data_IF_156147731440
#
_entry.id   IF_156147731440
#
_cell.length_a   1.000
_cell.length_b   1.000
_cell.length_c   1.000
_cell.angle_alpha   90.00
_cell.angle_beta   90.00
_cell.angle_gamma   90.00
#
_symmetry.space_group_name_H-M   'P 1'
#
loop_
_entity.id
_entity.type
_entity.pdbx_description
1 polymer ?
#
# COMPACT_ATOMS: atom_id res chain seq x y z
N UNK A 1 -3.63 10.08 1.03
CA UNK A 1 -3.47 11.16 -0.27
C UNK A 1 -1.71 11.47 0.13
N UNK A 2 -1.70 12.38 0.86
CA UNK A 2 -0.32 12.25 0.64
C UNK A 2 0.81 11.47 1.93
N UNK A 3 -0.31 11.30 3.10
CA UNK A 3 0.35 10.16 3.83
C UNK A 3 0.86 8.99 3.20
N UNK A 4 -0.30 8.50 2.13
CA UNK A 4 0.22 7.11 1.64
C UNK A 4 1.55 7.50 0.84
N UNK A 5 1.19 7.97 -0.50
CA UNK A 5 2.06 8.43 -1.67
C UNK A 5 3.67 8.75 -0.63
N UNK A 6 3.86 9.66 0.75
CA UNK A 6 5.22 10.07 1.16
C UNK A 6 5.84 8.94 1.87
N UNK A 7 4.75 8.45 2.55
CA UNK A 7 5.55 7.83 3.78
C UNK A 7 4.95 6.05 3.79
N UNK A 8 3.74 5.85 3.27
CA UNK A 8 3.97 4.49 3.00
C UNK A 8 4.44 3.88 1.78
N UNK A 9 4.10 4.21 0.87
CA UNK A 9 4.82 3.76 -0.96
C UNK A 9 5.91 3.59 -0.26
N UNK A 10 6.52 4.09 -0.31
CA UNK A 10 8.53 4.72 -0.24
C UNK A 10 8.54 3.07 0.90
N UNK A 11 8.48 2.97 1.58
CA UNK A 11 9.03 1.67 2.28
C UNK A 11 8.23 0.57 2.36
N UNK A 12 6.81 0.54 1.30
CA UNK A 12 6.24 -1.05 0.37
C UNK A 12 7.13 -1.16 -0.28
N UNK A 13 7.92 -0.37 -1.10
CA UNK A 13 8.91 -0.13 -1.86
C UNK A 13 10.35 -0.49 -1.83
N UNK A 14 10.57 -0.16 -0.83
CA UNK A 14 12.01 -0.53 -0.08
C UNK A 14 11.98 -2.44 0.35
N UNK A 15 10.59 -2.32 1.01
CA UNK A 15 10.82 -3.76 1.18
C UNK A 15 10.53 -4.89 0.33
N UNK A 16 9.97 -3.90 -0.98
CA UNK A 16 10.20 -4.99 -1.88
C UNK A 16 10.95 -5.27 -2.90
N UNK A 17 12.18 -4.32 -2.47
CA UNK A 17 13.55 -4.39 -3.11
C UNK A 17 14.24 -5.04 -2.35
N UNK A 18 14.03 -5.14 -0.60
CA UNK A 18 14.64 -6.22 -0.28
C UNK A 18 14.33 -7.73 -0.40
N UNK A 19 13.05 -8.21 -1.05
CA UNK A 19 12.49 -9.49 -1.42
C UNK A 19 13.09 -9.78 -2.38
N UNK A 20 13.14 -8.91 -3.68
CA UNK A 20 13.80 -9.15 -4.53
C UNK A 20 15.34 -9.26 -4.65
N UNK A 21 16.31 -8.76 -3.85
CA UNK A 21 17.17 -9.31 -3.64
C UNK A 21 17.62 -10.57 -3.51
N UNK A 22 16.99 -10.29 -1.97
CA UNK A 22 16.43 -12.07 -1.52
C UNK A 22 16.83 -13.19 -2.61
N UNK A 23 15.55 -12.88 -3.67
CA UNK A 23 15.27 -13.66 -4.91
C UNK A 23 15.91 -13.75 -5.66
N UNK A 24 16.94 -12.80 -6.00
CA UNK A 24 18.22 -13.14 -7.04
C UNK A 24 19.87 -13.50 -6.14
N UNK A 25 19.82 -13.77 -4.94
CA UNK A 25 20.58 -14.27 -4.62
C UNK A 25 20.34 -15.75 -3.55
N UNK A 26 19.27 -16.08 -3.90
CA UNK A 26 18.64 -17.32 -4.11
C UNK A 26 19.00 -17.80 -5.71
N UNK A 27 18.56 -17.48 -6.64
CA UNK A 27 18.89 -17.57 -7.80
C UNK A 27 20.55 -17.66 -8.09
N UNK A 28 21.60 -17.02 -7.53
CA UNK A 28 22.77 -17.26 -7.51
C UNK A 28 23.34 -18.29 -6.72
N UNK A 29 22.82 -18.78 -5.56
CA UNK A 29 23.33 -19.54 -4.64
C UNK A 29 22.89 -21.23 -5.43
N UNK A 30 21.55 -21.14 -5.94
CA UNK A 30 21.24 -22.68 -6.25
C UNK A 30 21.18 -22.69 -8.01
N UNK A 31 21.06 -21.60 -8.54
CA UNK A 31 21.09 -21.85 -10.30
C UNK A 31 19.41 -21.94 -10.33
N UNK A 32 19.43 -23.11 -11.85
CA UNK A 32 17.66 -23.11 -11.90
C UNK A 32 17.70 -24.44 -11.48
N UNK A 33 17.71 -24.89 -9.90
CA UNK A 33 17.65 -26.10 -9.81
C UNK A 33 15.97 -26.53 -8.99
N UNK A 34 15.80 -27.51 -8.86
CA UNK A 34 13.86 -27.52 -8.54
C UNK A 34 13.61 -26.69 -7.10
N UNK A 35 15.08 -26.46 -6.32
CA UNK A 35 15.14 -26.23 -4.97
C UNK A 35 15.26 -23.96 -5.46
N UNK A 36 15.18 -23.50 -6.23
CA UNK A 36 15.58 -22.49 -6.41
C UNK A 36 14.08 -22.35 -6.63
N UNK A 37 12.85 -22.90 -7.43
CA UNK A 37 11.69 -22.52 -7.85
C UNK A 37 10.54 -22.86 -6.27
N UNK A 38 11.07 -23.68 -5.66
CA UNK A 38 10.23 -24.17 -4.10
C UNK A 38 10.52 -23.39 -2.98
N UNK A 39 12.06 -22.78 -2.98
CA UNK A 39 12.59 -21.52 -2.15
C UNK A 39 12.31 -20.20 -2.64
N UNK A 40 12.07 -19.59 -3.63
CA UNK A 40 11.48 -18.71 -4.05
C UNK A 40 10.00 -18.31 -4.74
N UNK A 41 9.04 -19.23 -4.10
CA UNK A 41 7.55 -19.08 -4.40
C UNK A 41 7.29 -18.11 -3.76
N UNK A 42 7.07 -17.86 -2.25
CA UNK A 42 6.79 -17.36 -1.12
C UNK A 42 7.02 -15.91 -1.27
N UNK A 43 8.60 -15.38 -1.50
CA UNK A 43 8.94 -14.52 -1.87
C UNK A 43 8.43 -13.33 -3.07
N UNK A 44 8.27 -14.11 -4.17
CA UNK A 44 7.97 -13.85 -5.39
C UNK A 44 6.06 -13.82 -4.99
N UNK A 45 5.85 -14.40 -4.24
CA UNK A 45 3.81 -13.92 -3.90
C UNK A 45 3.77 -12.80 -3.08
N UNK A 46 4.68 -12.43 -2.20
CA UNK A 46 4.26 -11.46 -1.72
C UNK A 46 4.95 -10.15 -2.43
N UNK A 47 5.99 -10.18 -3.03
CA UNK A 47 6.85 -9.29 -3.67
C UNK A 47 4.92 -8.66 -4.98
N UNK A 48 4.37 -10.02 -5.45
CA UNK A 48 3.49 -9.64 -6.57
C UNK A 48 2.35 -8.78 -6.02
N UNK A 49 1.89 -9.38 -4.86
CA UNK A 49 1.10 -8.64 -3.48
C UNK A 49 1.19 -7.36 -3.16
N UNK A 50 2.47 -7.11 -2.78
CA UNK A 50 2.94 -5.52 -2.23
C UNK A 50 3.16 -4.59 -3.53
N UNK A 51 3.58 -5.33 -5.08
CA UNK A 51 3.14 -4.41 -6.20
C UNK A 51 1.52 -3.90 -6.45
N UNK A 52 0.68 -4.94 -6.09
CA UNK A 52 -0.29 -4.92 -6.42
C UNK A 52 -1.10 -4.07 -5.49
N UNK A 53 -0.95 -3.74 -4.63
CA UNK A 53 -1.39 -3.22 -3.48
C UNK A 53 -0.90 -1.79 -3.38
N UNK A 54 0.75 -1.61 -3.89
CA UNK A 54 0.82 -0.02 -4.13
C UNK A 54 0.51 0.33 -5.61
N UNK A 55 0.59 -0.47 -6.32
CA UNK A 55 -0.72 0.00 -7.55
C UNK A 55 -2.26 0.38 -7.39
N UNK A 56 -2.58 -0.19 -6.63
CA UNK A 56 -4.13 -0.11 -6.57
C UNK A 56 -3.94 1.84 -5.14
N UNK A 57 -3.66 1.82 -4.34
CA UNK A 57 -3.14 3.21 -3.50
C UNK A 57 -2.94 4.45 -4.41
N UNK A 58 -2.11 3.87 -5.34
CA UNK A 58 -1.50 5.23 -6.37
C UNK A 58 -2.72 5.37 -7.16
N UNK A 59 -3.50 4.66 -7.78
CA UNK A 59 -4.72 4.36 -8.63
C UNK A 59 -5.90 5.23 -7.69
N UNK A 60 -5.91 4.90 -6.89
CA UNK A 60 -7.18 5.34 -5.87
C UNK A 60 -6.91 6.87 -5.38
N UNK A 61 -5.73 6.99 -4.85
CA UNK A 61 -5.47 8.24 -4.49
C UNK A 61 -5.50 9.20 -5.56
N UNK A 62 -5.17 9.00 -7.33
CA UNK A 62 -5.07 10.24 -8.35
C UNK A 62 -7.05 9.91 -8.63
N UNK A 63 -7.83 8.88 -7.84
CA UNK A 63 -9.11 9.02 -8.63
C UNK A 63 -9.79 9.50 -7.07
N UNK A 64 -9.50 9.77 -6.51
CA UNK A 64 -10.02 10.45 -5.39
C UNK A 64 -9.52 11.92 -5.29
N UNK A 65 -8.28 12.21 -5.69
CA UNK A 65 -8.03 13.61 -6.25
C UNK A 65 -9.00 14.39 -7.03
N UNK A 66 -9.12 13.31 -8.65
CA UNK A 66 -10.10 13.83 -9.21
C UNK A 66 -11.20 14.22 -8.72
N UNK A 67 -11.91 13.33 -8.09
CA UNK A 67 -13.35 13.24 -7.49
C UNK A 67 -13.19 14.71 -6.56
N UNK A 68 -12.62 14.33 -5.45
CA UNK A 68 -12.17 16.18 -4.60
C UNK A 68 -12.20 17.14 -5.78
N UNK A 69 -11.57 17.44 -6.87
CA UNK A 69 -11.41 18.38 -7.62
C UNK A 69 -12.75 18.53 -8.17
N UNK A 70 -13.66 17.81 -8.66
CA UNK A 70 -15.10 17.95 -8.83
C UNK A 70 -15.63 18.56 -8.06
N UNK A 71 -15.80 18.10 -6.47
CA UNK A 71 -16.58 18.43 -5.51
C UNK A 71 -16.38 19.99 -5.39
N UNK A 72 -14.77 20.33 -5.31
CA UNK A 72 -14.67 21.98 -5.13
C UNK A 72 -15.32 22.99 -6.12
N UNK A 73 -15.71 22.27 -7.15
CA UNK A 73 -16.46 22.73 -8.43
C UNK A 73 -17.80 23.69 -7.73
N UNK A 74 -17.95 23.00 -6.94
CA UNK A 74 -19.75 23.50 -6.47
C UNK A 74 -19.58 24.57 -5.68
N UNK A 75 -20.33 25.43 -6.11
CA UNK A 75 -20.89 26.62 -5.57
C UNK A 75 -21.20 26.44 -4.03
N UNK A 76 -22.49 26.03 -4.34
CA UNK A 76 -23.06 25.56 -2.74
C UNK A 76 -22.69 24.92 -1.82
N UNK A 77 -22.39 24.91 -0.68
CA UNK A 77 -21.51 24.36 0.35
C UNK A 77 -22.84 23.03 0.61
N UNK A 78 -23.69 22.79 0.54
CA UNK A 78 -24.41 21.52 0.93
C UNK A 78 -24.68 20.43 -0.10
N UNK A 79 -24.59 21.15 -1.04
CA UNK A 79 -23.86 20.32 -2.05
C UNK A 79 -22.51 19.96 -2.20
N UNK A 80 -21.76 20.65 -1.89
CA UNK A 80 -20.26 20.51 -1.79
C UNK A 80 -20.00 19.49 -0.40
N UNK A 81 -21.09 19.35 0.73
CA UNK A 81 -20.27 18.51 1.71
C UNK A 81 -21.40 17.11 1.01
N UNK A 82 -22.13 17.13 0.36
CA UNK A 82 -23.19 16.17 -0.28
C UNK A 82 -21.99 15.33 -0.90
N UNK A 83 -21.41 15.84 -1.86
CA UNK A 83 -20.48 15.24 -2.73
C UNK A 83 -19.16 15.05 -1.96
N UNK A 84 -18.75 15.46 -0.98
CA UNK A 84 -17.57 15.18 -0.55
C UNK A 84 -17.47 13.28 0.02
N UNK A 85 -19.22 13.52 0.82
CA UNK A 85 -19.39 12.31 1.58
C UNK A 85 -19.59 11.20 0.53
N UNK A 86 -19.97 11.57 -0.91
CA UNK A 86 -21.30 10.46 -1.87
C UNK A 86 -20.19 10.20 -2.30
N UNK A 87 -18.44 11.05 -2.88
CA UNK A 87 -17.54 10.88 -3.96
C UNK A 87 -16.45 10.94 -3.43
N UNK A 88 -16.22 11.38 -2.42
CA UNK A 88 -14.54 11.38 -1.54
C UNK A 88 -14.18 10.52 -0.61
N UNK A 89 -14.91 10.47 0.41
CA UNK A 89 -15.41 9.78 1.65
C UNK A 89 -14.93 8.43 1.06
N UNK A 90 -15.29 8.01 0.25
CA UNK A 90 -15.49 5.73 0.03
C UNK A 90 -14.00 5.87 -0.52
N UNK A 91 -13.57 6.46 -1.26
CA UNK A 91 -12.04 6.43 -1.14
C UNK A 91 -10.70 6.11 -0.52
N UNK A 92 -10.90 7.10 0.81
CA UNK A 92 -10.43 7.21 1.96
C UNK A 92 -10.61 5.62 2.76
N UNK A 93 -11.78 5.08 2.71
CA UNK A 93 -11.71 3.55 3.44
C UNK A 93 -11.28 2.59 2.39
N UNK A 94 -11.20 2.83 1.08
CA UNK A 94 -10.50 1.89 -0.26
C UNK A 94 -8.99 1.84 0.10
N UNK A 95 -8.55 2.86 0.23
CA UNK A 95 -7.37 3.00 0.39
C UNK A 95 -6.90 2.69 1.66
N UNK A 96 -7.48 2.84 2.85
CA UNK A 96 -7.28 2.45 4.29
C UNK A 96 -6.61 0.70 3.73
N UNK A 97 -8.27 -0.08 3.22
CA UNK A 97 -7.77 -1.39 3.44
C UNK A 97 -6.70 -2.17 2.68
N UNK A 98 -6.64 -1.29 1.93
CA UNK A 98 -4.95 -1.67 0.82
C UNK A 98 -3.74 -1.31 1.57
N UNK A 99 -3.54 -0.49 2.39
CA UNK A 99 -2.50 -0.15 3.36
C UNK A 99 -2.65 -0.96 4.71
N UNK A 100 -3.38 -1.11 4.90
CA UNK A 100 -3.68 -2.64 6.36
C UNK A 100 -3.20 -3.24 5.97
N UNK A 101 -3.64 -4.01 4.38
CA UNK A 101 -3.00 -5.51 3.84
C UNK A 101 -1.35 -5.29 4.15
N UNK A 102 -1.08 -4.00 3.35
CA UNK A 102 0.78 -3.72 3.42
C UNK A 102 1.46 -3.76 4.43
N UNK A 103 0.57 -2.96 5.96
CA UNK A 103 1.05 -3.27 7.02
C UNK A 103 1.43 -4.68 7.69
N UNK A 104 0.24 -5.68 6.96
CA UNK A 104 0.63 -6.91 7.61
C UNK A 104 1.52 -7.74 6.73
N UNK A 105 2.03 -7.01 5.69
CA UNK A 105 2.78 -7.89 4.68
C UNK A 105 4.29 -7.17 4.85
N UNK A 106 4.34 -5.50 5.49
CA UNK A 106 5.51 -5.04 5.46
C UNK A 106 6.09 -5.40 6.88
N UNK A 107 7.63 -5.62 6.82
CA UNK A 107 8.33 -6.07 7.94
C UNK A 107 7.82 -4.39 9.21
N UNK A 108 7.55 -5.57 10.72
CA UNK A 108 7.22 -4.27 11.15
C UNK A 108 8.25 -3.06 11.79
N UNK A 109 9.74 -3.79 11.54
CA UNK A 109 11.04 -2.43 11.74
C UNK A 109 10.69 -1.54 10.61
N UNK A 110 10.38 -1.31 9.42
CA UNK A 110 10.66 -0.74 8.72
C UNK A 110 9.12 0.30 8.38
N UNK A 111 8.16 -0.22 9.38
CA UNK A 111 6.72 0.23 9.38
C UNK A 111 7.23 1.97 9.71
N UNK A 112 6.38 2.76 9.29
CA UNK A 112 6.70 4.50 9.53
C UNK A 112 5.90 4.61 10.52
N UNK A 113 4.84 4.32 10.74
CA UNK A 113 3.80 4.53 12.25
C UNK A 113 3.68 3.49 12.94
N UNK A 114 3.55 3.87 13.93
CA UNK A 114 2.87 2.57 15.50
C UNK A 114 1.90 2.15 14.70
N UNK A 115 2.31 0.59 14.78
CA UNK A 115 0.55 0.06 14.06
C UNK A 115 -0.25 -0.21 14.85
N UNK A 116 -1.55 -0.38 14.69
CA UNK A 116 -2.93 -0.43 15.16
C UNK A 116 -2.95 -1.33 15.86
N UNK A 117 -2.22 -2.50 16.53
CA UNK A 117 -1.75 -2.87 17.69
C UNK A 117 -1.43 -2.54 18.92
N UNK A 118 -0.17 -1.45 18.30
CA UNK A 118 0.56 -1.03 19.19
C UNK A 118 -0.09 0.36 20.01
N UNK A 119 -0.61 1.25 18.89
CA UNK A 119 -2.09 1.72 19.63
C UNK A 119 -2.86 1.45 20.94
N UNK A 120 -3.43 0.66 20.51
CA UNK A 120 -4.85 -0.52 21.44
C UNK A 120 -4.07 -0.96 22.61
N UNK A 121 -2.63 -1.10 22.91
CA UNK A 121 -2.31 -1.74 24.04
C UNK A 121 -1.06 -0.87 24.04
N UNK A 122 -0.95 0.46 24.11
CA UNK A 122 -0.53 1.21 24.84
C UNK A 122 -1.22 1.47 26.21
N UNK A 123 -0.05 0.97 27.45
CA UNK A 123 -0.66 1.03 28.93
C UNK A 123 0.29 1.30 29.76
#
# INVERSE_FOLDING_TARGET
GDLSLNHIIPVAVRYQNVLLDNIAKLKETFGDDADFNDLSEEPRRLVRKIAGHICAVTKKVDEMVEARKKANRLADMRERAIAYHDTVAPYLDEIRDHIDDLELMVDNQMWPLPKYRELLFIR
#
